data_IF_601116020151
#
_entry.id   IF_601116020151
#
_cell.length_a   1.000
_cell.length_b   1.000
_cell.length_c   1.000
_cell.angle_alpha   90.00
_cell.angle_beta   90.00
_cell.angle_gamma   90.00
#
_symmetry.space_group_name_H-M   'P 1'
#
loop_
_entity.id
_entity.type
_entity.pdbx_description
1 polymer ?
#
# COMPACT_ATOMS: atom_id res chain seq x y z
N UNK A 1 4.78 -15.03 1.30
CA UNK A 1 4.48 -13.71 0.13
C UNK A 1 3.92 -12.51 1.39
N UNK A 2 4.80 -11.65 1.18
CA UNK A 2 4.25 -10.53 2.26
C UNK A 2 3.34 -9.70 1.58
N UNK A 3 2.09 -9.67 2.37
CA UNK A 3 0.74 -9.32 1.58
C UNK A 3 0.95 -7.70 1.97
N UNK A 4 1.80 -7.17 1.01
CA UNK A 4 2.41 -5.55 0.91
C UNK A 4 1.05 -4.71 0.47
N UNK A 5 -0.12 -5.49 -0.36
CA UNK A 5 -1.12 -4.70 -0.82
C UNK A 5 -1.63 -3.66 -0.05
N UNK A 6 -2.21 -4.26 1.25
CA UNK A 6 -2.93 -3.84 2.48
C UNK A 6 -2.09 -2.28 3.18
N UNK A 7 -0.83 -2.65 3.42
CA UNK A 7 -0.08 -1.62 4.09
C UNK A 7 0.32 -0.46 3.23
N UNK A 8 0.28 -0.86 2.17
CA UNK A 8 0.57 0.60 0.58
C UNK A 8 0.27 1.52 1.03
N UNK A 9 -1.34 1.72 1.79
CA UNK A 9 -2.17 2.57 1.98
C UNK A 9 -1.47 3.71 2.80
N UNK A 10 -0.89 3.10 4.05
CA UNK A 10 -0.19 3.68 4.96
C UNK A 10 1.02 4.30 4.64
N UNK A 11 1.67 3.71 3.27
CA UNK A 11 3.24 4.39 3.06
C UNK A 11 3.00 5.47 1.62
N UNK A 12 2.28 5.03 1.13
CA UNK A 12 1.84 5.91 -0.10
C UNK A 12 0.86 6.82 -0.25
N UNK A 13 1.04 8.05 -0.77
CA UNK A 13 0.41 9.00 -0.55
C UNK A 13 0.16 9.54 -2.19
N UNK A 14 -1.03 10.40 -2.20
CA UNK A 14 -0.60 11.42 -3.91
C UNK A 14 -1.03 12.05 -3.79
N UNK A 15 -0.55 13.36 -4.40
CA UNK A 15 -0.74 14.69 -4.54
C UNK A 15 -1.77 14.61 -5.71
N UNK A 16 -2.65 15.02 -5.95
CA UNK A 16 -3.33 15.02 -6.99
C UNK A 16 -3.57 16.22 -7.91
N UNK A 17 -2.85 16.35 -9.48
CA UNK A 17 -2.38 17.41 -9.87
C UNK A 17 -3.56 16.97 -11.60
N UNK A 18 -3.06 16.48 -12.31
CA UNK A 18 -4.32 16.28 -13.71
C UNK A 18 -5.47 15.21 -13.46
N UNK A 19 -5.03 14.37 -12.38
CA UNK A 19 -6.02 13.28 -12.01
C UNK A 19 -6.05 12.21 -13.00
N UNK A 20 -4.96 12.30 -13.83
CA UNK A 20 -4.84 11.55 -14.89
C UNK A 20 -4.38 9.86 -14.39
N UNK A 21 -3.37 10.17 -14.04
CA UNK A 21 -2.50 8.76 -13.65
C UNK A 21 -3.50 8.08 -12.24
N UNK A 22 -3.31 8.97 -11.10
CA UNK A 22 -4.08 8.23 -10.07
C UNK A 22 -5.38 7.73 -10.39
N UNK A 23 -5.21 6.61 -9.56
CA UNK A 23 -6.68 5.71 -9.14
C UNK A 23 -7.88 6.36 -8.25
N UNK A 24 -8.71 6.78 -8.86
CA UNK A 24 -9.92 7.75 -7.92
C UNK A 24 -10.01 6.40 -6.22
N UNK A 25 -10.12 5.16 -6.52
CA UNK A 25 -10.75 4.09 -5.44
C UNK A 25 -9.51 4.05 -4.20
N UNK A 26 -8.17 3.17 -5.08
CA UNK A 26 -7.44 2.48 -4.12
C UNK A 26 -6.60 3.28 -3.49
N UNK A 27 -6.31 4.45 -4.11
CA UNK A 27 -5.03 5.18 -3.51
C UNK A 27 -5.28 6.44 -2.83
N UNK A 28 -4.63 6.63 -1.88
CA UNK A 28 -4.50 7.92 -0.93
C UNK A 28 -4.42 9.38 -1.31
N UNK A 29 -5.65 9.63 -1.68
CA UNK A 29 -5.42 10.89 -2.38
C UNK A 29 -6.20 12.35 -1.33
N UNK A 30 -6.96 11.19 -0.43
CA UNK A 30 -7.76 12.89 0.18
C UNK A 30 -7.85 11.89 1.78
N UNK A 31 -8.28 13.11 2.58
CA UNK A 31 -7.92 12.93 4.15
C UNK A 31 -8.64 11.54 4.59
N UNK A 32 -9.83 11.20 3.83
CA UNK A 32 -10.01 9.57 4.03
C UNK A 32 -9.60 8.46 3.81
N UNK A 33 -8.20 8.14 3.24
CA UNK A 33 -7.56 7.48 2.56
C UNK A 33 -8.35 7.06 1.79
N UNK A 34 -8.11 5.34 1.15
CA UNK A 34 -8.83 4.91 -0.26
C UNK A 34 -10.13 4.81 -0.26
N UNK A 35 -10.86 5.78 -0.55
CA UNK A 35 -12.12 5.42 -1.03
C UNK A 35 -12.79 4.22 -1.12
N UNK A 36 -12.32 2.91 -1.81
CA UNK A 36 -13.10 1.74 -1.66
C UNK A 36 -12.91 0.93 -0.15
N UNK A 37 -12.51 2.03 0.47
CA UNK A 37 -12.34 1.45 2.03
C UNK A 37 -13.14 2.04 3.07
N UNK A 38 -14.17 3.31 2.48
CA UNK A 38 -14.82 4.34 2.25
C UNK A 38 -16.55 3.57 2.64
N UNK A 39 -16.21 3.95 1.07
CA UNK A 39 -17.99 3.17 0.48
C UNK A 39 -17.94 1.58 0.36
N UNK A 40 -17.22 1.06 0.65
CA UNK A 40 -16.67 -0.72 0.37
C UNK A 40 -17.00 -1.09 -0.94
N UNK A 41 -16.96 -2.19 -1.11
CA UNK A 41 -17.37 -2.94 -2.55
C UNK A 41 -18.21 -2.48 -3.73
N UNK A 42 -19.53 -1.89 -2.98
CA UNK A 42 -20.42 -1.05 -3.53
C UNK A 42 -20.22 -0.02 -4.47
N UNK A 43 -19.62 1.06 -3.60
CA UNK A 43 -18.41 2.27 -4.03
C UNK A 43 -18.99 2.81 -5.05
N UNK A 44 -17.76 2.21 -6.36
CA UNK A 44 -17.96 2.34 -7.71
C UNK A 44 -19.29 2.10 -8.15
N UNK A 45 -20.45 0.90 -7.89
CA UNK A 45 -21.48 1.09 -8.40
C UNK A 45 -22.79 2.26 -7.84
N UNK A 46 -22.19 2.69 -6.96
CA UNK A 46 -23.03 4.06 -5.86
C UNK A 46 -22.52 5.25 -6.70
N UNK A 47 -21.65 5.34 -7.06
CA UNK A 47 -20.89 6.53 -7.76
C UNK A 47 -21.31 6.20 -8.86
N UNK A 48 -21.31 5.66 -10.04
CA UNK A 48 -21.31 4.96 -11.15
C UNK A 48 -19.99 5.16 -11.79
N UNK A 49 -18.90 4.93 -11.06
CA UNK A 49 -17.78 5.54 -11.17
C UNK A 49 -16.99 3.11 -11.69
N UNK A 50 -16.34 3.20 -12.93
CA UNK A 50 -15.44 1.92 -12.70
C UNK A 50 -14.56 1.65 -11.45
N UNK A 51 -14.26 0.61 -11.30
CA UNK A 51 -13.15 0.33 -10.15
C UNK A 51 -11.94 0.71 -10.63
N UNK A 52 -11.50 0.66 -12.01
CA UNK A 52 -10.36 1.07 -12.40
C UNK A 52 -10.71 2.92 -12.99
N UNK A 53 -11.40 3.04 -12.35
CA UNK A 53 -11.50 5.07 -13.09
C UNK A 53 -10.34 5.98 -11.82
N UNK A 54 -9.86 6.82 -12.66
CA UNK A 54 -9.11 8.10 -12.40
C UNK A 54 -9.69 8.82 -11.85
N UNK A 55 -8.81 10.15 -11.51
CA UNK A 55 -9.64 10.76 -10.63
C UNK A 55 -10.01 11.74 -11.23
N UNK A 56 -9.35 11.94 -12.69
CA UNK A 56 -10.02 12.96 -13.70
C UNK A 56 -11.20 12.44 -14.31
N UNK A 57 -11.35 11.16 -14.28
CA UNK A 57 -12.68 10.37 -14.95
C UNK A 57 -14.02 10.58 -14.04
N UNK A 58 -13.62 11.00 -12.59
CA UNK A 58 -14.79 11.67 -11.61
C UNK A 58 -14.98 13.07 -11.57
N UNK A 59 -14.28 14.02 -12.97
CA UNK A 59 -14.72 15.41 -12.85
C UNK A 59 -14.94 15.66 -14.19
N UNK A 60 -15.82 16.47 -14.59
CA UNK A 60 -16.25 17.43 -15.78
C UNK A 60 -16.21 18.51 -15.73
N UNK A 61 -15.48 19.49 -16.83
CA UNK A 61 -15.09 20.82 -17.00
C UNK A 61 -14.43 21.45 -15.19
N UNK A 62 -13.51 20.70 -14.72
CA UNK A 62 -13.27 21.37 -13.56
C UNK A 62 -13.84 21.23 -12.03
N UNK A 63 -15.48 20.50 -12.37
CA UNK A 63 -16.35 20.49 -10.94
C UNK A 63 -16.66 18.49 -11.21
N UNK A 64 -16.79 18.37 -10.11
CA UNK A 64 -16.84 16.67 -9.52
C UNK A 64 -18.01 16.50 -10.43
N UNK A 65 -17.99 15.54 -11.19
CA UNK A 65 -19.28 14.93 -11.79
C UNK A 65 -19.78 13.56 -11.20
N UNK A 66 -20.78 13.76 -9.39
CA UNK A 66 -20.84 12.20 -9.68
C UNK A 66 -22.38 12.32 -8.68
N UNK A 67 -23.11 11.13 -8.42
CA UNK A 67 -24.55 11.11 -8.35
C UNK A 67 -24.89 11.78 -7.11
N UNK A 68 -26.18 12.47 -6.55
CA UNK A 68 -26.10 12.58 -5.17
C UNK A 68 -26.07 11.79 -4.30
N UNK A 69 -25.83 12.09 -2.81
CA UNK A 69 -25.03 11.43 -2.16
C UNK A 69 -26.27 10.17 -2.01
N UNK A 70 -25.92 8.85 -1.23
CA UNK A 70 -27.39 8.26 -1.09
C UNK A 70 -27.07 7.00 0.34
N UNK A 71 -26.10 7.83 1.00
CA UNK A 71 -25.32 7.45 2.38
C UNK A 71 -24.53 8.12 2.96
N UNK A 72 -24.82 7.89 4.61
CA UNK A 72 -23.99 8.81 4.93
C UNK A 72 -22.14 8.85 4.36
N UNK A 73 -21.81 7.63 4.49
CA UNK A 73 -20.33 7.68 3.86
C UNK A 73 -20.12 8.52 2.12
N UNK A 74 -20.91 8.45 1.59
CA UNK A 74 -20.87 9.11 0.27
C UNK A 74 -21.16 10.73 0.12
N UNK A 75 -22.20 10.57 1.58
CA UNK A 75 -22.02 12.47 1.87
C UNK A 75 -20.81 12.82 1.96
N UNK A 76 -20.42 12.37 3.32
CA UNK A 76 -18.96 12.75 3.68
C UNK A 76 -17.59 12.57 2.82
N UNK A 77 -17.74 11.92 1.52
CA UNK A 77 -16.89 11.65 0.79
C UNK A 77 -17.25 13.57 0.12
N UNK A 78 -18.43 13.65 -0.04
CA UNK A 78 -18.92 14.78 -1.24
C UNK A 78 -18.09 16.29 -0.67
N UNK A 79 -18.45 16.11 0.73
CA UNK A 79 -18.19 17.07 1.54
C UNK A 79 -16.39 17.25 1.55
N UNK A 80 -15.71 15.85 1.44
CA UNK A 80 -14.12 15.95 1.32
C UNK A 80 -13.93 16.84 0.30
N UNK A 81 -14.98 16.54 -1.25
CA UNK A 81 -14.69 16.49 -2.49
C UNK A 81 -14.40 17.79 -2.70
N UNK A 82 -14.97 19.23 -1.95
CA UNK A 82 -15.79 20.18 -2.27
C UNK A 82 -14.31 21.05 -1.74
N UNK A 83 -13.50 20.60 -0.69
CA UNK A 83 -12.24 21.26 0.07
C UNK A 83 -11.34 20.66 -1.21
N UNK A 84 -11.32 20.10 -1.83
CA UNK A 84 -10.51 19.71 -2.56
C UNK A 84 -10.11 20.78 -4.02
N UNK A 85 -9.25 21.01 -4.41
CA UNK A 85 -9.15 22.15 -5.48
C UNK A 85 -9.72 21.56 -6.43
N UNK A 86 -10.41 22.47 -7.66
CA UNK A 86 -10.51 21.52 -8.97
C UNK A 86 -9.30 21.64 -9.92
N UNK A 87 -9.16 20.24 -10.33
CA UNK A 87 -8.59 19.60 -11.41
C UNK A 87 -8.24 19.96 -12.45
N UNK A 88 -7.02 20.89 -12.65
CA UNK A 88 -7.01 21.25 -13.87
C UNK A 88 -5.52 20.56 -14.68
N UNK A 89 -5.67 20.56 -15.79
CA UNK A 89 -4.99 19.24 -16.92
C UNK A 89 -3.43 20.57 -16.96
N UNK A 90 -3.63 21.91 -16.64
CA UNK A 90 -2.56 22.67 -16.70
C UNK A 90 -1.95 22.45 -15.16
N UNK A 91 -2.10 21.71 -14.11
CA UNK A 91 -0.80 21.20 -12.95
C UNK A 91 0.40 20.26 -13.13
N UNK A 92 0.19 19.79 -14.37
CA UNK A 92 1.30 18.73 -14.47
C UNK A 92 0.53 17.69 -14.02
N UNK A 93 1.75 16.43 -13.60
CA UNK A 93 1.42 15.14 -13.66
C UNK A 93 1.21 15.09 -11.91
N UNK A 94 0.42 13.83 -11.69
CA UNK A 94 0.20 13.60 -10.30
C UNK A 94 1.07 13.15 -9.69
N UNK A 95 1.77 13.14 -8.13
CA UNK A 95 3.18 12.53 -7.95
C UNK A 95 2.77 11.94 -6.63
N UNK A 96 3.38 10.78 -6.58
CA UNK A 96 3.30 9.80 -5.51
C UNK A 96 4.13 10.58 -4.35
N UNK A 97 3.65 10.12 -3.36
CA UNK A 97 4.52 10.96 -1.88
C UNK A 97 5.04 9.63 -1.37
N UNK A 98 6.37 9.45 -0.72
CA UNK A 98 6.44 8.20 0.30
C UNK A 98 6.86 8.78 1.69
N UNK A 99 6.90 8.06 2.41
CA UNK A 99 7.32 8.44 3.96
C UNK A 99 8.76 8.56 3.90
N UNK A 100 8.83 9.54 4.77
CA UNK A 100 10.26 10.23 4.66
C UNK A 100 11.19 9.33 6.71
N UNK A 101 12.34 9.61 7.07
CA UNK A 101 12.42 9.32 8.11
C UNK A 101 12.40 9.67 8.81
N UNK A 102 12.11 11.21 8.85
CA UNK A 102 11.51 12.78 9.96
C UNK A 102 9.71 12.72 10.02
N UNK A 103 9.23 11.40 9.53
CA UNK A 103 7.73 11.22 9.29
C UNK A 103 6.60 11.87 8.43
N UNK A 104 7.68 13.00 7.74
CA UNK A 104 6.92 13.66 6.22
C UNK A 104 6.72 12.73 5.29
N UNK A 105 6.24 13.32 4.52
CA UNK A 105 5.38 12.51 3.39
C UNK A 105 6.30 13.59 2.14
N UNK A 106 6.84 13.21 1.11
CA UNK A 106 7.89 13.37 -0.15
C UNK A 106 7.77 12.75 -1.04
N UNK A 107 8.30 13.11 -2.26
CA UNK A 107 8.49 12.45 -3.40
C UNK A 107 9.67 11.77 -3.81
N UNK A 108 10.42 11.49 -3.25
CA UNK A 108 11.33 10.10 -3.48
C UNK A 108 11.26 9.41 -2.56
N UNK A 109 11.05 8.25 -3.13
CA UNK A 109 11.10 6.80 -2.49
C UNK A 109 12.70 6.15 -2.50
N UNK A 110 13.04 5.96 -0.64
CA UNK A 110 13.77 5.56 -0.23
C UNK A 110 13.59 4.10 0.85
N UNK A 111 14.37 3.18 -0.13
CA UNK A 111 13.92 1.57 -0.27
C UNK A 111 14.35 1.73 1.46
N UNK A 112 15.55 2.00 2.05
CA UNK A 112 16.12 1.76 3.53
C UNK A 112 14.66 2.12 4.38
N UNK A 113 14.51 3.16 3.92
CA UNK A 113 13.66 4.39 4.86
C UNK A 113 12.28 3.49 5.43
N UNK A 114 11.99 3.14 4.21
CA UNK A 114 10.33 2.48 4.00
C UNK A 114 10.66 0.53 4.50
N UNK A 115 11.95 0.18 4.50
CA UNK A 115 11.67 -1.33 4.95
C UNK A 115 12.02 -0.32 6.91
N UNK A 116 12.69 0.13 6.78
CA UNK A 116 12.72 0.62 8.71
C UNK A 116 11.58 0.39 9.56
N UNK A 117 10.76 1.17 7.98
CA UNK A 117 8.88 1.76 8.72
C UNK A 117 8.36 0.47 8.67
N UNK A 118 8.69 -0.23 7.41
CA UNK A 118 7.29 -1.79 7.19
C UNK A 118 8.17 -2.69 8.53
N UNK A 119 9.11 -2.97 8.48
CA UNK A 119 9.95 -3.89 9.76
C UNK A 119 9.25 -3.42 11.27
N UNK A 120 8.61 -4.64 11.69
CA UNK A 120 8.79 -4.47 13.11
C UNK A 120 10.36 -5.11 14.01
N UNK A 121 10.74 -3.92 14.68
CA UNK A 121 12.10 -4.10 15.00
C UNK A 121 11.70 -5.35 16.32
N UNK A 122 12.31 -6.85 15.85
CA UNK A 122 12.78 -7.64 17.00
C UNK A 122 13.38 -7.29 17.85
N UNK A 123 12.63 -7.48 19.16
CA UNK A 123 13.74 -7.05 20.86
C UNK A 123 14.89 -7.68 20.03
N UNK A 124 16.44 -6.66 20.90
CA UNK A 124 17.81 -7.71 20.36
C UNK A 124 17.61 -8.49 21.46
N UNK A 125 17.33 -9.57 20.81
CA UNK A 125 17.86 -10.88 21.61
C UNK A 125 19.35 -10.74 21.69
N UNK A 126 20.05 -11.71 22.34
CA UNK A 126 21.46 -11.73 22.97
C UNK A 126 22.18 -12.45 22.05
N UNK A 127 21.19 -13.92 21.83
CA UNK A 127 21.48 -14.86 20.71
C UNK A 127 21.62 -14.98 19.18
N UNK A 128 21.55 -14.19 18.88
CA UNK A 128 22.45 -13.44 16.93
C UNK A 128 23.71 -14.11 16.73
N UNK A 129 24.50 -13.74 18.04
CA UNK A 129 25.99 -14.48 17.50
C UNK A 129 25.90 -15.94 17.82
N UNK A 130 25.20 -16.28 19.00
CA UNK A 130 25.29 -17.42 18.99
C UNK A 130 24.70 -18.66 18.02
N UNK A 131 23.15 -18.45 17.11
CA UNK A 131 22.71 -18.93 15.99
C UNK A 131 23.79 -18.95 15.00
N UNK A 132 24.65 -17.86 14.70
CA UNK A 132 25.33 -17.86 13.41
C UNK A 132 26.99 -17.91 13.36
N UNK A 133 27.15 -18.32 14.38
CA UNK A 133 28.45 -19.29 14.42
C UNK A 133 28.15 -20.24 12.81
N UNK A 134 29.10 -20.15 12.92
CA UNK A 134 29.97 -20.82 11.23
C UNK A 134 29.71 -22.93 11.28
N UNK A 135 29.92 -22.93 12.81
CA UNK A 135 30.09 -24.56 13.38
C UNK A 135 28.46 -25.13 13.15
N UNK A 136 27.47 -24.51 14.12
CA UNK A 136 26.10 -25.05 13.75
C UNK A 136 25.33 -25.01 12.60
N UNK A 137 25.81 -24.31 11.62
CA UNK A 137 25.18 -23.93 10.20
C UNK A 137 25.83 -25.07 9.39
N UNK A 138 26.92 -25.34 9.67
CA UNK A 138 27.35 -27.03 9.23
C UNK A 138 26.74 -28.07 10.29
N UNK A 139 26.90 -27.64 11.41
CA UNK A 139 26.28 -29.01 12.11
C UNK A 139 24.60 -29.27 11.49
N UNK A 140 23.31 -28.04 11.23
CA UNK A 140 22.38 -28.41 10.42
C UNK A 140 22.20 -28.99 9.30
N UNK A 141 23.18 -28.32 8.62
CA UNK A 141 23.29 -28.93 7.02
C UNK A 141 23.61 -30.82 7.54
N UNK A 142 24.81 -30.77 8.33
CA UNK A 142 24.79 -32.57 8.49
C UNK A 142 23.79 -33.32 8.78
N UNK A 143 22.76 -32.70 9.82
CA UNK A 143 21.82 -33.29 10.37
C UNK A 143 21.10 -33.43 9.37
N UNK A 144 20.58 -32.67 8.53
CA UNK A 144 19.72 -32.74 7.50
C UNK A 144 20.13 -33.43 6.58
N UNK A 145 21.46 -33.66 6.43
CA UNK A 145 21.26 -34.28 4.96
C UNK A 145 21.95 -36.01 5.78
N UNK A 146 22.28 -36.11 6.78
CA UNK A 146 22.17 -37.75 7.75
C UNK A 146 20.45 -38.10 7.32
N UNK A 147 19.35 -37.12 8.02
CA UNK A 147 18.40 -37.48 7.56
C UNK A 147 17.83 -37.62 6.74
N UNK A 148 17.88 -37.23 5.77
CA UNK A 148 17.56 -37.68 4.32
C UNK A 148 18.29 -38.61 3.66
N UNK A 149 19.26 -39.53 4.10
CA UNK A 149 20.13 -40.69 4.05
C UNK A 149 19.78 -41.66 4.51
N UNK A 150 19.18 -41.69 6.20
CA UNK A 150 18.37 -42.68 6.58
C UNK A 150 17.15 -42.77 6.06
N UNK A 151 16.65 -41.98 5.60
CA UNK A 151 14.81 -42.21 5.05
C UNK A 151 15.11 -42.38 3.60
N UNK A 152 16.28 -42.36 2.61
CA UNK A 152 16.26 -43.08 1.35
C UNK A 152 17.05 -44.33 1.67
N UNK A 153 17.29 -45.03 2.78
CA UNK A 153 17.92 -46.37 3.02
C UNK A 153 16.28 -47.06 3.74
N UNK A 154 15.69 -46.22 4.10
CA UNK A 154 14.47 -46.68 4.39
C UNK A 154 12.97 -47.41 3.68
N UNK A 155 13.19 -46.53 2.42
CA UNK A 155 12.62 -46.86 0.94
C UNK A 155 13.14 -47.30 0.43
N UNK A 156 14.51 -48.41 0.18
CA UNK A 156 15.16 -49.19 -0.99
C UNK A 156 14.94 -50.31 -0.23
N UNK A 157 14.70 -50.55 1.57
CA UNK A 157 14.17 -52.01 1.81
C UNK A 157 13.05 -52.22 2.22
#
# INVERSE_FOLDING_TARGET
MIQLKPMLNDFMRCLVNNGTSSSFWFVTWTLLGPLIAVLGEGGPRMLRLRKCATVSESTNHGAWHLPSARSPAAETLQIVLTTVSPLSPHRGDDQYLWPKADGSFGPLFSSKTTWEIIRKKSPTVFWPKVIWFKEIYLAMHLLLGWLCYVDYQLVIA
#
